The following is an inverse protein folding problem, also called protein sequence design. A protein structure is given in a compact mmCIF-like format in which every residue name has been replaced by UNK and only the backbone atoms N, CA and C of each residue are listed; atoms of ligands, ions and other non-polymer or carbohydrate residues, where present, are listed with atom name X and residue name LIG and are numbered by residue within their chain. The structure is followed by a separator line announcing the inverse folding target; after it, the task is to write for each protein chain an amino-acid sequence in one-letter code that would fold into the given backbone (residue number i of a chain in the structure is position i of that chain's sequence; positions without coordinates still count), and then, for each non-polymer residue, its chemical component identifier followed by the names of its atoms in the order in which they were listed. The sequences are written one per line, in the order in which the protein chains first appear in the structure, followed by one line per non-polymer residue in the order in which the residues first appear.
data_IF_247073668884
#
_entry.id   IF_247073668884
#
_cell.length_a   1.000
_cell.length_b   1.000
_cell.length_c   1.000
_cell.angle_alpha   90.00
_cell.angle_beta   90.00
_cell.angle_gamma   90.00
#
_symmetry.space_group_name_H-M   'P 1'
#
loop_
_entity.id
_entity.type
_entity.pdbx_description
1 polymer ?
#
# COMPACT_ATOMS: atom_id res chain seq x y z
N UNK A 1 -2.81 16.36 -6.13
CA UNK A 1 -2.55 15.29 -5.85
C UNK A 1 -2.91 14.10 -6.84
N UNK A 2 -2.14 12.65 -6.67
CA UNK A 2 -2.14 11.35 -7.20
C UNK A 2 -3.30 11.16 -6.28
N UNK A 3 -4.02 10.41 -7.28
CA UNK A 3 -5.33 9.51 -6.63
C UNK A 3 -5.01 8.18 -7.20
N UNK A 4 -5.16 6.99 -6.36
CA UNK A 4 -5.24 5.61 -6.66
C UNK A 4 -6.14 4.88 -5.90
N UNK A 5 -6.55 3.84 -6.36
CA UNK A 5 -7.68 2.39 -5.49
C UNK A 5 -7.05 1.71 -5.11
N UNK A 6 -7.39 0.54 -3.89
CA UNK A 6 -7.22 -0.47 -3.45
C UNK A 6 -7.97 -1.36 -4.13
N UNK A 7 -7.16 -2.33 -5.08
CA UNK A 7 -8.01 -3.45 -5.63
C UNK A 7 -8.55 -4.34 -4.68
N UNK A 8 -9.49 -5.08 -4.51
CA UNK A 8 -9.98 -6.03 -3.62
C UNK A 8 -9.94 -7.27 -4.39
N UNK A 9 -8.57 -7.86 -4.09
CA UNK A 9 -8.15 -9.03 -4.51
C UNK A 9 -8.62 -10.26 -3.58
N UNK A 10 -9.47 -10.11 -2.60
CA UNK A 10 -9.86 -11.52 -1.99
C UNK A 10 -11.64 -10.97 -2.18
N UNK A 11 -12.44 -12.50 -1.38
CA UNK A 11 -13.60 -12.72 -1.27
C UNK A 11 -14.47 -13.13 -2.63
N UNK A 12 -15.90 -13.51 -2.26
CA UNK A 12 -16.26 -14.31 -3.16
C UNK A 12 -16.84 -13.94 -4.57
N UNK A 13 -16.63 -12.45 -4.95
CA UNK A 13 -17.45 -12.04 -5.77
C UNK A 13 -15.76 -11.78 -6.45
N UNK A 14 -14.85 -12.51 -6.03
CA UNK A 14 -13.22 -12.05 -7.14
C UNK A 14 -12.98 -13.05 -7.65
N UNK A 15 -12.86 -13.00 -8.64
CA UNK A 15 -12.71 -13.86 -10.34
C UNK A 15 -11.60 -13.01 -11.54
N UNK A 16 -10.39 -13.98 -11.94
CA UNK A 16 -9.65 -12.92 -12.32
C UNK A 16 -10.44 -11.77 -13.52
N UNK A 17 -11.42 -12.67 -14.03
CA UNK A 17 -12.59 -11.04 -14.88
C UNK A 17 -13.13 -10.06 -14.18
N UNK A 18 -12.94 -10.22 -12.91
CA UNK A 18 -13.67 -8.87 -11.99
C UNK A 18 -12.28 -8.40 -11.39
N UNK A 19 -10.89 -8.84 -11.25
CA UNK A 19 -9.62 -8.29 -11.35
C UNK A 19 -9.26 -7.28 -12.42
N UNK A 20 -9.57 -7.99 -13.10
CA UNK A 20 -9.09 -7.25 -14.89
C UNK A 20 -10.11 -6.29 -14.77
N UNK A 21 -11.39 -6.18 -14.66
CA UNK A 21 -12.35 -5.48 -14.64
C UNK A 21 -12.53 -4.38 -13.66
N UNK A 22 -12.02 -4.27 -12.63
CA UNK A 22 -11.59 -3.35 -11.62
C UNK A 22 -10.33 -1.90 -11.53
N UNK A 23 -9.17 -3.07 -11.83
CA UNK A 23 -7.99 -2.33 -12.71
C UNK A 23 -8.67 -1.18 -14.24
N UNK A 24 -9.63 -1.92 -14.88
CA UNK A 24 -9.81 -1.18 -16.25
C UNK A 24 -10.65 -0.43 -15.55
N UNK A 25 -12.06 -0.32 -15.05
CA UNK A 25 -12.32 0.67 -14.39
C UNK A 25 -11.59 2.08 -13.49
N UNK A 26 -10.90 1.70 -12.91
CA UNK A 26 -9.73 2.32 -12.06
C UNK A 26 -9.16 2.96 -13.28
N UNK A 27 -8.10 2.87 -13.79
CA UNK A 27 -7.73 3.28 -15.24
C UNK A 27 -8.65 4.43 -16.35
N UNK A 28 -9.90 4.17 -16.64
CA UNK A 28 -10.76 4.37 -17.41
C UNK A 28 -11.85 6.10 -16.44
N UNK A 29 -11.68 5.88 -14.97
CA UNK A 29 -12.15 6.55 -14.25
C UNK A 29 -10.88 8.05 -13.95
N UNK A 30 -9.76 7.81 -14.74
CA UNK A 30 -9.00 8.62 -14.87
C UNK A 30 -7.45 8.23 -13.21
N UNK A 31 -7.65 7.36 -12.33
CA UNK A 31 -6.99 6.86 -11.26
C UNK A 31 -5.35 6.38 -12.19
N UNK A 32 -4.31 6.88 -11.54
CA UNK A 32 -3.15 6.92 -11.77
C UNK A 32 -2.39 5.30 -11.26
N UNK A 33 -2.81 5.03 -10.26
CA UNK A 33 -2.54 3.56 -9.36
C UNK A 33 -3.18 3.20 -9.32
N UNK A 34 -2.80 1.61 -9.00
CA UNK A 34 -4.00 0.69 -8.14
C UNK A 34 -2.91 -0.13 -7.26
N UNK A 35 -3.73 -0.76 -6.18
CA UNK A 35 -2.44 -1.36 -5.09
C UNK A 35 -3.40 -2.19 -4.44
N UNK A 36 -2.64 -3.24 -4.19
CA UNK A 36 -2.77 -4.82 -3.87
C UNK A 36 -2.72 -5.10 -2.46
N UNK A 37 -3.61 -6.16 -2.05
CA UNK A 37 -3.77 -6.34 -0.24
C UNK A 37 -2.75 -7.59 -0.10
N UNK A 38 -2.09 -8.24 0.84
CA UNK A 38 -1.12 -9.27 0.85
C UNK A 38 -1.84 -9.50 1.97
N UNK A 39 -1.94 -11.62 1.67
CA UNK A 39 -2.18 -12.09 2.54
C UNK A 39 -1.66 -13.65 2.23
N UNK A 40 -1.21 -14.44 2.38
CA UNK A 40 -0.26 -15.83 1.92
C UNK A 40 -1.22 -16.96 2.76
N UNK A 41 -1.67 -17.25 3.78
CA UNK A 41 -2.34 -18.17 4.51
C UNK A 41 -3.49 -17.51 5.46
N UNK A 42 -4.44 -17.43 4.63
CA UNK A 42 -6.15 -16.90 5.22
C UNK A 42 -6.63 -17.76 6.09
N UNK A 43 -5.38 -17.50 7.30
CA UNK A 43 -6.28 -17.91 9.03
C UNK A 43 -7.11 -17.72 9.15
N UNK A 44 -8.18 -18.05 10.07
CA UNK A 44 -9.14 -17.55 10.84
C UNK A 44 -9.43 -16.48 11.20
N UNK A 45 -8.69 -15.80 11.72
CA UNK A 45 -8.91 -14.14 12.15
C UNK A 45 -8.86 -13.64 10.44
N UNK A 46 -7.39 -13.85 9.88
CA UNK A 46 -7.80 -12.94 8.75
C UNK A 46 -9.01 -13.27 7.84
N UNK A 47 -9.47 -14.24 7.76
CA UNK A 47 -10.76 -14.50 7.26
C UNK A 47 -12.55 -14.11 7.60
N UNK A 48 -12.00 -14.16 8.80
CA UNK A 48 -13.00 -12.85 9.33
C UNK A 48 -12.86 -11.50 8.78
N UNK A 49 -11.50 -10.69 8.64
CA UNK A 49 -11.61 -9.54 7.90
C UNK A 49 -11.58 -9.31 6.25
N UNK A 50 -10.73 -10.61 6.03
CA UNK A 50 -10.63 -10.67 4.44
C UNK A 50 -10.89 -11.71 3.56
N UNK A 51 -12.13 -12.36 3.24
CA UNK A 51 -12.52 -13.56 3.34
C UNK A 51 -11.74 -14.35 1.88
N UNK A 52 -11.77 -15.31 1.70
CA UNK A 52 -11.26 -16.13 0.52
C UNK A 52 -12.33 -16.29 -0.26
N UNK A 53 -12.05 -16.27 -1.75
CA UNK A 53 -10.53 -16.45 -2.03
C UNK A 53 -9.79 -15.35 -2.16
N UNK A 54 -8.86 -15.24 -1.75
CA UNK A 54 -7.40 -14.66 -1.97
C UNK A 54 -6.12 -14.50 -2.51
N UNK A 55 -6.27 -13.51 -3.49
CA UNK A 55 -5.09 -13.70 -5.25
C UNK A 55 -3.90 -13.27 -4.46
N UNK A 56 -3.20 -13.87 -4.76
CA UNK A 56 -1.67 -13.06 -4.21
C UNK A 56 -1.11 -11.90 -5.34
N UNK A 57 -0.67 -11.06 -4.80
CA UNK A 57 -0.41 -9.49 -5.01
C UNK A 57 0.93 -9.55 -6.26
N UNK A 58 1.80 -10.05 -6.16
CA UNK A 58 2.88 -10.04 -7.02
C UNK A 58 2.04 -10.93 -8.22
N UNK A 59 1.58 -12.00 -8.37
CA UNK A 59 1.31 -12.75 -9.05
C UNK A 59 -0.19 -11.74 -10.05
N UNK A 60 -1.15 -11.21 -9.33
CA UNK A 60 -1.81 -10.29 -9.93
C UNK A 60 -1.32 -9.11 -10.47
N UNK A 61 -0.48 -8.30 -9.52
CA UNK A 61 0.73 -6.94 -10.44
C UNK A 61 0.96 -7.70 -11.69
N UNK A 62 1.47 -8.68 -11.53
CA UNK A 62 2.18 -9.41 -13.07
C UNK A 62 1.00 -9.26 -13.84
N UNK A 63 -0.05 -9.74 -13.72
CA UNK A 63 -1.01 -10.03 -14.80
C UNK A 63 -1.59 -9.05 -14.92
N UNK A 64 -1.71 -7.98 -14.66
CA UNK A 64 -2.40 -6.59 -14.54
C UNK A 64 -1.73 -5.63 -15.21
N UNK A 65 -0.09 -5.88 -15.26
CA UNK A 65 1.16 -4.82 -15.97
C UNK A 65 0.62 -5.29 -17.27
N UNK A 66 0.68 -6.52 -17.74
CA UNK A 66 0.24 -6.95 -19.31
C UNK A 66 -0.71 -6.86 -19.84
N UNK A 67 -1.71 -6.40 -18.45
CA UNK A 67 -3.37 -6.21 -19.55
C UNK A 67 -4.21 -4.32 -18.98
N UNK A 68 -3.61 -3.96 -18.36
CA UNK A 68 -4.06 -2.54 -18.19
C UNK A 68 -2.92 -1.36 -18.35
N UNK A 69 -2.53 -1.16 -19.56
CA UNK A 69 -1.02 -0.60 -19.49
C UNK A 69 -1.42 0.82 -18.85
N UNK A 70 -0.23 1.87 -18.60
CA UNK A 70 -0.82 3.17 -18.27
C UNK A 70 -1.38 3.24 -16.84
N UNK A 71 -1.59 1.69 -15.63
CA UNK A 71 -1.91 2.09 -14.62
C UNK A 71 -0.73 1.70 -13.61
N UNK A 72 -0.32 2.55 -12.80
CA UNK A 72 1.06 1.84 -12.11
C UNK A 72 0.22 1.50 -10.90
N UNK A 73 1.10 0.02 -10.44
CA UNK A 73 0.67 -1.01 -9.78
C UNK A 73 1.60 -0.71 -8.45
N UNK A 74 0.86 -1.16 -7.42
CA UNK A 74 2.26 -1.51 -6.00
C UNK A 74 0.94 -2.35 -5.15
N UNK A 75 1.56 -2.16 -4.18
CA UNK A 75 1.07 -3.30 -3.12
C UNK A 75 0.60 -2.15 -1.60
N UNK A 76 -0.28 -2.76 -1.18
CA UNK A 76 -1.38 -2.07 0.13
C UNK A 76 -1.57 -2.66 1.45
N UNK A 77 -0.43 -3.57 2.09
CA UNK A 77 0.96 -3.89 2.08
C UNK A 77 1.34 -4.78 1.84
N UNK A 78 2.56 -5.27 1.17
CA UNK A 78 3.59 -6.33 1.36
C UNK A 78 3.79 -6.52 2.33
N UNK A 79 3.57 -7.43 3.10
CA UNK A 79 4.06 -8.08 5.11
C UNK A 79 5.20 -8.79 4.42
N UNK A 80 6.19 -8.03 5.11
CA UNK A 80 7.70 -8.04 4.60
C UNK A 80 8.68 -9.32 5.47
N UNK A 81 8.29 -9.58 6.41
CA UNK A 81 8.44 -11.14 7.04
C UNK A 81 7.88 -12.39 6.27
N UNK A 82 6.95 -12.53 5.37
CA UNK A 82 6.02 -13.79 4.78
C UNK A 82 7.06 -14.53 3.92
N UNK A 83 7.65 -13.28 2.77
CA UNK A 83 8.93 -13.69 1.99
C UNK A 83 10.37 -13.86 2.26
N UNK A 84 11.45 -14.20 1.31
CA UNK A 84 12.41 -13.90 1.79
C UNK A 84 12.74 -13.16 0.74
N UNK A 85 13.60 -11.36 1.27
CA UNK A 85 13.98 -10.59 1.03
C UNK A 85 13.90 -10.65 -0.52
N UNK A 86 14.99 -11.32 -0.95
CA UNK A 86 15.88 -11.82 -2.66
C UNK A 86 14.40 -12.02 -3.04
N UNK A 87 13.54 -12.82 -2.60
CA UNK A 87 12.09 -13.05 -3.46
C UNK A 87 10.93 -11.66 -3.60
N UNK A 88 11.38 -11.13 -2.77
CA UNK A 88 10.78 -9.65 -3.10
C UNK A 88 11.36 -8.70 -3.44
N UNK A 89 12.03 -8.79 -3.56
CA UNK A 89 13.18 -7.64 -4.52
C UNK A 89 13.06 -7.89 -5.62
N UNK A 90 13.25 -9.23 -6.31
CA UNK A 90 13.25 -10.06 -7.67
C UNK A 90 11.88 -9.95 -8.01
N UNK A 91 10.91 -10.03 -7.03
CA UNK A 91 9.08 -9.98 -7.38
C UNK A 91 8.98 -8.31 -8.26
N UNK A 92 9.11 -7.51 -7.26
CA UNK A 92 9.00 -6.37 -7.27
C UNK A 92 9.63 -5.15 -8.55
N UNK A 93 11.01 -5.42 -8.21
CA UNK A 93 11.88 -5.36 -9.79
C UNK A 93 11.01 -5.73 -11.47
N UNK A 94 10.76 -7.12 -11.21
CA UNK A 94 10.24 -7.49 -12.44
C UNK A 94 9.14 -6.88 -12.93
N UNK A 95 8.34 -6.79 -12.01
CA UNK A 95 7.08 -6.15 -12.16
C UNK A 95 7.23 -4.93 -12.90
N UNK A 96 7.88 -3.99 -11.87
CA UNK A 96 8.19 -2.81 -12.02
C UNK A 96 9.09 -2.50 -13.61
N UNK A 97 10.03 -3.65 -14.24
CA UNK A 97 9.87 -3.81 -15.70
C UNK A 97 9.17 -4.02 -16.64
N UNK A 98 8.00 -4.55 -15.83
CA UNK A 98 7.52 -5.28 -17.05
C UNK A 98 5.91 -4.21 -17.52
N UNK A 99 5.70 -3.38 -16.40
CA UNK A 99 5.21 -2.25 -16.02
C UNK A 99 5.38 -0.80 -16.40
N UNK A 100 5.20 -0.36 -17.81
CA UNK A 100 5.67 1.00 -17.95
C UNK A 100 5.52 2.25 -17.27
N UNK A 101 4.21 1.92 -16.52
CA UNK A 101 3.79 2.66 -15.33
C UNK A 101 4.50 3.05 -14.12
N UNK A 102 5.58 1.96 -14.36
CA UNK A 102 6.17 1.23 -13.00
C UNK A 102 5.74 0.48 -11.70
N UNK A 103 6.57 0.27 -10.43
CA UNK A 103 5.60 -0.14 -9.33
C UNK A 103 5.72 0.71 -7.98
N UNK A 104 5.09 0.32 -7.09
CA UNK A 104 5.62 1.27 -5.82
C UNK A 104 5.30 -0.20 -4.63
N UNK A 105 6.27 -0.52 -3.89
CA UNK A 105 6.27 -1.35 -2.98
C UNK A 105 5.93 -0.82 -1.77
N UNK A 106 4.79 -1.02 -1.25
CA UNK A 106 4.13 -1.01 -0.03
C UNK A 106 4.56 -1.84 1.00
N UNK A 107 5.03 -1.79 1.88
CA UNK A 107 6.02 -2.79 2.38
C UNK A 107 5.26 -1.91 4.40
N UNK A 108 4.40 -3.34 5.23
CA UNK A 108 4.69 -3.14 6.48
C UNK A 108 5.15 -4.83 7.18
N UNK A 109 4.56 -4.81 8.42
CA UNK A 109 5.00 -5.74 9.61
C UNK A 109 3.82 -7.07 9.34
N UNK A 110 2.07 -6.39 8.96
CA UNK A 110 1.76 -8.08 9.02
C UNK A 110 1.10 -7.79 11.14
N UNK A 111 -0.14 -8.36 11.05
CA UNK A 111 -0.29 -8.42 12.35
C UNK A 111 -1.44 -9.84 12.88
N UNK A 112 -1.22 -10.51 12.21
CA UNK A 112 -1.64 -11.95 12.02
C UNK A 112 -0.53 -12.63 13.02
N UNK A 113 -0.78 -13.14 14.15
CA UNK A 113 0.24 -14.28 14.63
C UNK A 113 -0.18 -15.37 13.97
N UNK A 114 -1.63 -15.58 13.70
CA UNK A 114 -1.91 -17.11 13.00
C UNK A 114 -1.34 -17.94 11.65
N UNK A 115 -0.98 -16.55 11.04
CA UNK A 115 -0.60 -16.19 9.91
C UNK A 115 1.02 -16.66 9.50
N UNK A 116 1.77 -15.81 10.65
CA UNK A 116 3.30 -16.00 11.30
C UNK A 116 3.81 -17.79 11.41
N UNK A 117 2.63 -17.90 12.09
CA UNK A 117 2.61 -19.44 12.97
C UNK A 117 2.63 -20.21 11.94
N UNK A 118 1.73 -20.23 10.77
CA UNK A 118 1.40 -20.65 9.97
C UNK A 118 2.86 -20.96 8.90
N UNK A 119 3.26 -19.73 8.48
CA UNK A 119 4.63 -18.99 7.92
C UNK A 119 6.33 -20.09 8.77
N UNK A 120 5.85 -20.59 9.56
CA UNK A 120 7.35 -20.77 10.45
C UNK A 120 8.23 -19.17 10.51
N UNK A 121 7.53 -18.55 10.78
CA UNK A 121 7.94 -16.54 11.23
C UNK A 121 8.09 -16.30 12.20
N UNK A 122 8.64 -16.14 12.92
CA UNK A 122 8.17 -15.47 14.74
C UNK A 122 7.85 -14.31 14.35
N UNK A 123 6.93 -14.17 15.15
CA UNK A 123 5.73 -13.00 15.42
C UNK A 123 6.42 -11.93 15.95
N UNK A 124 7.10 -12.21 17.47
CA UNK A 124 7.37 -11.15 17.99
C UNK A 124 8.79 -10.34 17.77
N UNK A 125 9.15 -11.14 16.38
CA UNK A 125 10.54 -10.10 15.85
C UNK A 125 10.28 -9.90 14.86
N UNK A 126 9.00 -9.85 13.88
CA UNK A 126 8.35 -9.22 12.75
C UNK A 126 8.64 -7.68 12.50
N UNK A 127 9.26 -6.65 13.16
CA UNK A 127 9.60 -5.76 13.21
C UNK A 127 11.16 -5.54 13.27
N UNK A 128 11.69 -6.30 13.47
CA UNK A 128 13.55 -6.18 13.63
C UNK A 128 13.71 -7.13 11.91
N UNK A 129 12.63 -7.89 11.42
CA UNK A 129 12.91 -8.98 10.43
C UNK A 129 12.71 -7.92 9.29
N UNK A 130 11.74 -6.70 9.24
CA UNK A 130 11.16 -5.92 8.22
C UNK A 130 12.13 -5.10 8.05
N UNK A 131 12.67 -4.45 9.11
CA UNK A 131 14.16 -3.22 9.44
C UNK A 131 15.56 -4.30 8.27
N UNK A 132 15.72 -5.51 8.68
CA UNK A 132 16.99 -5.68 8.24
C UNK A 132 16.03 -5.71 6.57
N UNK A 133 15.06 -6.81 6.15
CA UNK A 133 14.69 -7.34 5.37
C UNK A 133 14.48 -6.26 4.24
N UNK A 134 13.57 -4.96 4.58
CA UNK A 134 14.01 -3.72 3.70
C UNK A 134 15.31 -3.57 3.41
N UNK A 135 16.39 -3.57 4.45
CA UNK A 135 17.98 -3.37 3.56
C UNK A 135 18.28 -4.29 3.12
N UNK A 136 18.08 -5.33 3.21
CA UNK A 136 18.19 -6.33 1.86
C UNK A 136 17.98 -6.09 0.71
N UNK A 137 16.44 -6.02 1.02
CA UNK A 137 15.79 -5.67 -0.78
C UNK A 137 16.70 -4.35 -1.64
N UNK A 138 17.13 -3.20 -0.79
CA UNK A 138 17.61 -1.99 -1.31
C UNK A 138 19.25 -2.69 -1.65
N UNK A 139 19.59 -3.35 -0.57
CA UNK A 139 21.03 -4.06 -0.98
C UNK A 139 21.17 -4.23 -2.85
N UNK A 140 20.22 -5.48 -2.48
CA UNK A 140 19.87 -6.21 -3.87
C UNK A 140 19.32 -5.37 -5.09
N UNK A 141 18.66 -4.09 -4.57
CA UNK A 141 18.77 -3.59 -6.18
C UNK A 141 19.26 -2.71 -6.23
N UNK A 142 20.55 -2.16 -5.84
CA UNK A 142 21.45 -1.31 -6.13
C UNK A 142 22.94 -2.00 -6.31
N UNK A 143 23.10 -3.08 -6.08
CA UNK A 143 24.15 -4.05 -6.36
C UNK A 143 24.00 -5.37 -6.92
N UNK A 144 24.82 -5.61 -7.96
CA UNK A 144 24.67 -6.51 -9.05
C UNK A 144 26.17 -7.21 -9.24
N UNK A 145 27.61 -8.25 -8.50
CA UNK A 145 26.72 -8.87 -7.61
C UNK A 145 26.78 -8.26 -6.02
N UNK A 146 25.35 -8.90 -5.49
CA UNK A 146 25.21 -8.13 -4.30
C UNK A 146 25.54 -9.13 -3.37
N UNK A 147 26.08 -8.54 -2.03
CA UNK A 147 26.51 -9.47 -0.64
C UNK A 147 25.69 -8.70 0.06
N UNK A 148 24.99 -9.05 1.03
CA UNK A 148 24.52 -8.42 2.46
C UNK A 148 24.35 -9.64 3.65
N UNK A 149 24.80 -9.23 4.72
CA UNK A 149 25.27 -9.83 6.18
C UNK A 149 24.31 -8.75 7.33
N UNK A 150 23.33 -9.86 7.58
CA UNK A 150 21.86 -9.75 8.76
C UNK A 150 22.47 -10.60 9.65
N UNK A 151 21.30 -10.74 10.41
CA UNK A 151 20.95 -11.56 11.30
C UNK A 151 19.90 -12.09 10.91
N UNK A 152 19.05 -12.06 10.33
CA UNK A 152 17.57 -13.01 9.67
C UNK A 152 18.00 -13.55 8.20
N UNK A 153 19.02 -12.65 7.46
CA UNK A 153 19.52 -13.34 6.22
C UNK A 153 20.68 -12.60 5.36
N UNK A 154 21.51 -13.37 4.84
CA UNK A 154 22.99 -13.22 4.60
C UNK A 154 23.49 -14.06 3.41
N UNK A 155 23.89 -13.40 2.13
CA UNK A 155 24.37 -13.76 1.19
C UNK A 155 25.40 -13.53 0.27
N UNK A 156 26.09 -13.78 -0.24
CA UNK A 156 27.74 -13.20 -1.26
C UNK A 156 27.53 -13.41 -2.06
N UNK A 157 28.00 -12.25 -3.11
CA UNK A 157 28.50 -12.27 -4.55
C UNK A 157 27.14 -12.89 -5.65
N UNK A 158 25.60 -12.53 -4.95
CA UNK A 158 24.75 -13.11 -5.91
C UNK A 158 24.27 -12.19 -7.00
N UNK A 159 23.98 -12.45 -8.14
CA UNK A 159 23.22 -12.18 -9.21
C UNK A 159 21.82 -11.60 -9.23
N UNK A 160 21.35 -10.28 -8.82
CA UNK A 160 19.71 -10.32 -8.67
C UNK A 160 19.29 -9.23 -9.51
N UNK A 161 19.99 -8.76 -10.87
CA UNK A 161 19.13 -8.37 -12.10
C UNK A 161 18.22 -9.38 -12.40
N UNK A 162 16.67 -8.80 -13.07
CA UNK A 162 17.27 -7.37 -13.04
C UNK A 162 16.56 -6.79 -12.27
N UNK A 163 17.44 -4.90 -11.97
CA UNK A 163 17.20 -3.95 -11.20
C UNK A 163 15.74 -3.47 -11.26
N UNK A 164 15.37 -2.77 -10.84
CA UNK A 164 14.07 -1.86 -11.16
C UNK A 164 14.81 -1.06 -12.41
N UNK A 165 13.79 -0.81 -13.13
CA UNK A 165 13.53 0.36 -14.14
C UNK A 165 13.71 1.89 -14.00
N UNK A 166 13.04 2.04 -12.74
CA UNK A 166 13.73 3.29 -11.57
C UNK A 166 14.76 3.22 -10.93
N UNK A 167 15.52 4.25 -11.13
CA UNK A 167 16.91 3.94 -10.15
C UNK A 167 16.29 4.09 -9.01
N UNK A 168 15.37 4.12 -8.16
CA UNK A 168 14.98 3.75 -6.83
C UNK A 168 13.54 3.53 -7.12
N UNK A 169 12.89 2.47 -6.61
CA UNK A 169 11.61 1.72 -7.14
C UNK A 169 10.73 2.25 -5.49
N UNK A 170 9.85 3.12 -5.39
CA UNK A 170 9.34 3.92 -4.31
C UNK A 170 9.11 2.38 -2.73
N UNK A 171 9.43 2.79 -2.26
CA UNK A 171 8.77 1.96 -1.08
C UNK A 171 8.00 2.55 -0.02
N UNK A 172 6.92 2.27 0.32
CA UNK A 172 5.86 3.35 1.23
C UNK A 172 5.43 2.48 1.92
N UNK A 173 5.92 2.76 3.16
CA UNK A 173 5.77 2.25 4.71
C UNK A 173 4.58 2.14 5.54
N UNK A 174 3.79 1.12 5.51
CA UNK A 174 2.40 1.08 5.97
C UNK A 174 2.51 1.43 8.17
N UNK A 175 1.86 1.39 8.42
CA UNK A 175 1.44 1.45 10.35
C UNK A 175 2.12 3.08 10.25
N UNK A 176 1.46 3.38 11.77
CA UNK A 176 1.55 4.24 12.44
C UNK A 176 2.06 4.28 14.02
N UNK A 177 2.49 2.87 14.28
CA UNK A 177 3.56 2.83 15.77
C UNK A 177 4.62 3.95 15.52
N UNK A 178 5.40 4.15 16.86
CA UNK A 178 6.74 4.79 16.56
C UNK A 178 7.66 4.08 15.91
N UNK A 179 7.41 2.57 16.25
CA UNK A 179 8.40 2.63 15.19
C UNK A 179 8.21 1.73 13.83
N UNK A 180 6.87 2.05 13.28
CA UNK A 180 6.53 2.49 11.73
C UNK A 180 6.99 3.60 11.63
N UNK A 181 6.72 4.62 12.42
CA UNK A 181 7.45 6.27 12.07
C UNK A 181 9.09 6.25 11.76
N UNK A 182 9.61 5.06 12.59
CA UNK A 182 10.91 5.30 12.65
C UNK A 182 11.06 4.63 10.87
N UNK A 183 10.80 3.84 10.43
CA UNK A 183 10.97 2.54 9.49
C UNK A 183 10.59 3.35 8.20
N UNK A 184 9.60 4.32 8.30
CA UNK A 184 9.38 5.18 7.09
C UNK A 184 10.00 6.10 6.99
N UNK A 185 10.79 6.62 7.80
CA UNK A 185 11.47 7.56 8.06
C UNK A 185 12.62 7.46 7.74
N UNK A 186 13.41 5.92 7.82
CA UNK A 186 14.77 5.47 7.65
C UNK A 186 14.91 4.27 6.57
N UNK A 187 13.89 3.94 6.44
CA UNK A 187 13.75 3.28 5.02
C UNK A 187 12.41 3.52 3.99
N UNK A 188 11.78 4.23 4.19
CA UNK A 188 10.92 4.48 2.78
C UNK A 188 11.04 5.78 2.18
N UNK A 189 10.43 5.88 1.40
CA UNK A 189 10.26 7.05 -0.06
C UNK A 189 8.79 7.88 0.35
N UNK A 190 7.58 6.61 1.34
CA UNK A 190 6.35 7.26 1.84
C UNK A 190 6.15 6.78 2.80
N UNK A 191 5.15 7.58 3.41
CA UNK A 191 4.21 7.16 4.80
C UNK A 191 3.12 6.76 4.77
N UNK A 192 2.85 5.84 4.65
CA UNK A 192 1.14 5.05 4.09
C UNK A 192 0.43 4.83 5.24
N UNK A 193 -0.29 5.73 6.34
CA UNK A 193 -0.99 5.42 7.46
C UNK A 193 -2.62 4.87 6.73
N UNK A 194 -2.97 3.69 7.62
CA UNK A 194 -4.16 3.28 6.87
C UNK A 194 -5.58 3.73 7.36
N UNK A 195 -6.32 4.34 7.46
CA UNK A 195 -7.44 4.86 8.34
C UNK A 195 -7.37 5.97 8.63
N UNK A 196 -5.85 6.94 8.38
CA UNK A 196 -5.43 7.91 9.88
C UNK A 196 -7.12 9.13 10.34
N UNK A 197 -6.53 9.74 11.01
CA UNK A 197 -7.68 10.94 11.26
C UNK A 197 -6.41 12.36 11.47
N UNK A 198 -7.06 13.64 11.00
CA UNK A 198 -6.42 14.67 11.07
C UNK A 198 -5.51 15.36 12.33
N UNK A 199 -6.37 14.93 13.09
CA UNK A 199 -5.60 15.25 14.71
C UNK A 199 -4.23 13.92 15.05
N UNK A 200 -4.24 12.63 14.57
CA UNK A 200 -3.28 11.60 14.30
C UNK A 200 -2.08 12.40 13.39
N UNK A 201 -2.80 13.10 12.60
CA UNK A 201 -1.41 13.10 11.43
C UNK A 201 -0.67 13.95 12.03
N UNK A 202 -1.13 15.40 12.31
CA UNK A 202 -0.80 16.61 12.99
C UNK A 202 0.09 16.09 13.80
N UNK A 203 0.05 14.88 14.44
CA UNK A 203 0.79 14.74 16.17
C UNK A 203 1.72 13.78 15.06
N UNK A 204 1.40 13.12 14.13
CA UNK A 204 2.90 12.16 14.11
C UNK A 204 3.90 13.05 12.60
N UNK A 205 3.69 13.34 11.94
CA UNK A 205 3.83 14.08 10.70
C UNK A 205 5.33 14.75 11.76
N UNK A 206 5.38 15.75 12.52
CA UNK A 206 6.48 16.06 13.35
C UNK A 206 7.59 15.12 13.39
N UNK A 207 7.04 13.71 13.88
CA UNK A 207 7.77 12.78 14.82
C UNK A 207 8.59 11.99 13.53
N UNK A 208 7.59 12.04 11.78
CA UNK A 208 8.57 11.40 11.09
C UNK A 208 9.63 12.39 10.81
N UNK A 209 9.01 13.77 10.90
CA UNK A 209 10.31 14.81 10.04
C UNK A 209 11.86 14.64 10.66
N UNK A 210 11.41 14.50 12.24
CA UNK A 210 12.62 14.87 13.20
C UNK A 210 13.00 13.35 12.98
N UNK A 211 12.52 11.98 12.75
CA UNK A 211 13.04 10.86 12.65
C UNK A 211 14.30 10.83 11.17
N UNK A 212 13.70 11.30 10.56
CA UNK A 212 14.22 11.33 8.86
C UNK A 212 15.52 12.15 9.00
N UNK A 213 15.49 13.71 9.51
CA UNK A 213 16.15 14.35 9.77
C UNK A 213 17.56 14.03 10.51
N UNK A 214 17.44 13.02 11.97
CA UNK A 214 18.11 12.13 12.57
C UNK A 214 18.97 11.14 11.79
N UNK A 215 18.19 10.43 10.60
CA UNK A 215 18.53 9.58 9.42
C UNK A 215 19.75 9.90 8.85
N UNK A 216 19.51 11.08 8.26
CA UNK A 216 20.39 11.94 7.48
C UNK A 216 19.64 12.00 6.01
N UNK A 217 17.92 11.56 5.84
CA UNK A 217 16.86 11.19 4.87
C UNK A 217 16.25 12.44 4.36
N UNK A 218 15.75 12.77 3.56
CA UNK A 218 14.52 13.55 3.33
C UNK A 218 13.26 12.78 3.85
N UNK A 219 12.78 13.75 4.31
CA UNK A 219 11.04 13.60 4.88
C UNK A 219 10.44 12.84 3.98
N UNK A 220 9.63 11.68 4.15
CA UNK A 220 8.97 10.76 3.76
C UNK A 220 8.05 11.54 2.75
N UNK A 221 7.33 11.53 1.69
CA UNK A 221 6.23 11.78 0.81
C UNK A 221 4.39 11.17 2.30
N UNK A 222 3.97 12.01 2.34
CA UNK A 222 2.61 11.67 3.14
C UNK A 222 1.29 10.75 2.02
N UNK A 223 1.40 10.21 1.99
CA UNK A 223 0.54 8.99 1.46
C UNK A 223 -0.18 8.22 1.46
N UNK A 224 -1.48 8.62 2.58
CA UNK A 224 -2.35 8.24 3.14
C UNK A 224 -3.07 6.77 2.15
N UNK A 225 -3.44 5.75 3.16
CA UNK A 225 -4.96 4.92 2.60
C UNK A 225 -6.11 5.70 3.30
N UNK A 226 -6.74 6.04 2.72
CA UNK A 226 -8.49 6.15 2.67
C UNK A 226 -9.14 5.37 2.88
N UNK A 227 -10.18 4.82 4.13
CA UNK A 227 -11.46 3.73 3.61
C UNK A 227 -12.28 4.81 3.34
N UNK A 228 -13.18 4.58 2.37
CA UNK A 228 -14.41 4.97 2.21
C UNK A 228 -15.44 4.90 2.72
N UNK A 229 -15.79 5.52 3.54
CA UNK A 229 -17.24 5.48 4.15
C UNK A 229 -18.27 6.33 3.76
N UNK A 230 -18.90 6.68 2.90
CA UNK A 230 -20.12 8.00 2.65
C UNK A 230 -21.26 7.31 3.72
N UNK A 231 -21.61 9.00 4.14
CA UNK A 231 -23.18 9.33 5.07
C UNK A 231 -22.59 10.11 5.86
N UNK A 232 -23.80 10.78 6.47
CA UNK A 232 -23.94 11.44 7.61
C UNK A 232 -22.79 11.25 9.02
N UNK A 233 -21.62 11.82 9.14
CA UNK A 233 -21.18 11.78 10.66
C UNK A 233 -20.89 12.49 11.46
N UNK A 234 -20.30 12.71 12.55
CA UNK A 234 -20.04 13.93 13.65
C UNK A 234 -19.39 14.15 13.13
N UNK A 235 -18.37 15.81 12.66
CA UNK A 235 -17.41 16.46 12.53
C UNK A 235 -16.76 16.35 13.84
N UNK A 236 -15.37 15.62 13.83
CA UNK A 236 -14.67 15.63 15.16
C UNK A 236 -13.32 15.29 14.90
N UNK A 237 -12.34 15.88 15.16
CA UNK A 237 -11.22 15.99 14.89
C UNK A 237 -10.41 13.90 14.97
N UNK A 238 -10.85 13.11 15.76
CA UNK A 238 -10.99 12.07 15.38
C UNK A 238 -11.93 10.88 14.58
N UNK A 239 -12.06 11.51 13.79
CA UNK A 239 -13.10 10.74 12.88
C UNK A 239 -11.95 10.54 12.03
N UNK A 240 -12.30 8.84 11.28
CA UNK A 240 -11.32 8.68 10.38
C UNK A 240 -11.48 9.77 8.71
N UNK A 241 -10.22 10.19 8.38
CA UNK A 241 -10.56 10.53 6.77
C UNK A 241 -11.21 9.93 5.89
N UNK A 242 -11.99 10.26 5.00
CA UNK A 242 -12.56 9.50 3.72
C UNK A 242 -14.16 8.80 4.71
N UNK A 243 -14.17 9.19 5.98
CA UNK A 243 -15.87 8.41 6.43
C UNK A 243 -16.60 10.13 6.78
N UNK A 244 -17.87 9.75 6.17
CA UNK A 244 -18.77 11.55 6.08
C UNK A 244 -19.55 11.22 5.11
N UNK A 245 -20.22 12.75 5.34
CA UNK A 245 -20.79 13.20 4.03
C UNK A 245 -20.06 13.35 2.56
N UNK A 246 -19.97 13.92 1.22
CA UNK A 246 -19.51 14.35 0.20
C UNK A 246 -18.27 15.85 0.51
N UNK A 247 -19.12 16.60 1.18
CA UNK A 247 -18.74 17.96 1.71
C UNK A 247 -17.38 17.45 2.81
N UNK A 248 -17.48 16.67 3.99
CA UNK A 248 -16.81 16.25 4.63
C UNK A 248 -16.00 15.24 4.06
N UNK A 249 -15.72 14.60 3.08
CA UNK A 249 -14.62 14.02 2.43
C UNK A 249 -13.67 14.79 1.48
N UNK A 250 -14.58 16.32 0.82
CA UNK A 250 -13.75 16.89 0.09
C UNK A 250 -12.64 17.76 1.09
N UNK A 251 -13.25 18.35 2.37
CA UNK A 251 -12.92 18.84 3.45
C UNK A 251 -11.35 18.31 4.19
N UNK A 252 -12.13 16.55 3.91
CA UNK A 252 -10.98 15.65 4.14
C UNK A 252 -9.90 15.72 3.25
N UNK A 253 -9.76 16.15 2.18
CA UNK A 253 -8.71 16.05 1.27
C UNK A 253 -8.32 17.13 0.65
N UNK A 254 -8.56 18.89 1.15
CA UNK A 254 -8.10 19.97 0.59
C UNK A 254 -7.13 19.71 2.66
N UNK A 255 -8.06 19.30 3.39
CA UNK A 255 -6.50 18.87 4.92
C UNK A 255 -5.58 18.23 4.56
N UNK A 256 -5.94 16.93 3.69
CA UNK A 256 -4.61 16.55 3.74
C UNK A 256 -3.70 16.95 2.87
N UNK A 257 -3.81 17.65 1.57
CA UNK A 257 -3.10 18.54 0.63
C UNK A 257 -2.33 19.40 1.27
N UNK A 258 -3.28 20.36 2.16
CA UNK A 258 -2.55 21.21 3.46
C UNK A 258 -1.30 20.53 4.08
N UNK A 259 -1.29 19.56 4.81
CA UNK A 259 -0.33 18.60 5.13
C UNK A 259 0.38 18.19 4.41
N UNK A 260 0.50 18.47 3.16
CA UNK A 260 1.97 18.13 2.20
C UNK A 260 1.08 16.36 1.49
N UNK A 261 0.13 15.88 1.53
CA UNK A 261 0.01 14.94 0.81
C UNK A 261 -0.01 14.62 -0.92
N UNK A 262 0.88 13.63 -1.05
CA UNK A 262 1.09 13.56 -2.48
C UNK A 262 0.23 12.74 -3.06
N UNK A 263 -0.19 11.73 -2.88
CA UNK A 263 -0.67 10.49 -3.30
C UNK A 263 -1.74 10.02 -1.98
N UNK A 264 -3.16 9.71 -2.66
CA UNK A 264 -3.72 9.23 -1.89
C UNK A 264 -4.52 7.97 -2.71
N UNK A 265 -4.85 6.98 -1.94
CA UNK A 265 -5.15 5.59 -1.70
C UNK A 265 -6.49 5.61 -1.91
N UNK A 266 -7.76 5.59 -2.45
CA UNK A 266 -8.66 5.22 -1.79
C UNK A 266 -9.22 3.72 -1.67
N UNK A 267 -9.67 2.97 -0.69
CA UNK A 267 -10.28 2.07 -0.24
C UNK A 267 -11.29 2.23 0.07
N UNK A 268 -12.36 0.72 -1.03
CA UNK A 268 -13.47 0.85 -0.97
C UNK A 268 -14.56 0.13 -0.37
N UNK A 269 -13.26 -1.11 1.08
CA UNK A 269 -13.50 -2.13 1.35
C UNK A 269 -13.92 -1.88 3.26
N UNK A 270 -15.55 -2.15 3.32
CA UNK A 270 -16.19 -1.62 4.34
C UNK A 270 -15.54 -2.47 5.38
N UNK A 271 -15.00 -3.38 5.28
CA UNK A 271 -14.76 -4.23 6.48
C UNK A 271 -15.61 -5.13 7.01
N UNK A 272 -14.49 -6.40 7.45
CA UNK A 272 -15.78 -7.93 7.37
C UNK A 272 -16.36 -8.26 6.14
N UNK A 273 -16.28 -9.72 6.28
CA UNK A 273 -17.26 -10.72 4.98
C UNK A 273 -18.85 -10.12 4.84
N UNK A 274 -19.38 -10.13 6.40
CA UNK A 274 -20.97 -9.22 5.84
C UNK A 274 -21.37 -8.15 4.87
N UNK A 275 -20.14 -7.01 4.86
CA UNK A 275 -20.26 -6.05 4.64
C UNK A 275 -19.40 -5.70 3.40
N UNK A 276 -18.85 -6.58 2.61
CA UNK A 276 -17.97 -6.45 1.49
C UNK A 276 -19.38 -6.35 0.60
N UNK A 277 -18.63 -4.83 -0.36
CA UNK A 277 -19.26 -4.22 -1.27
C UNK A 277 -18.86 -5.79 -2.80
N UNK A 278 -20.12 -5.50 -3.87
CA UNK A 278 -19.63 -6.56 -5.07
C UNK A 278 -18.30 -5.29 -5.35
N UNK A 279 -18.25 -5.71 -6.51
CA UNK A 279 -17.32 -5.34 -7.96
C UNK A 279 -18.05 -4.05 -8.62
N UNK A 280 -19.36 -4.25 -8.62
CA UNK A 280 -20.65 -3.13 -8.71
C UNK A 280 -20.40 -2.15 -8.07
N UNK A 281 -20.83 -2.40 -6.57
CA UNK A 281 -21.01 -1.23 -5.90
C UNK A 281 -19.38 -0.80 -5.53
N UNK A 282 -18.75 -1.06 -5.41
CA UNK A 282 -17.03 -0.50 -5.53
C UNK A 282 -17.04 0.40 -6.56
N UNK A 283 -17.28 0.02 -7.86
CA UNK A 283 -17.65 0.90 -8.96
C UNK A 283 -18.29 2.64 -8.85
N UNK A 284 -19.38 1.86 -8.25
CA UNK A 284 -20.38 2.55 -7.83
C UNK A 284 -19.75 4.13 -7.17
N UNK A 285 -19.06 3.48 -5.97
CA UNK A 285 -18.16 4.56 -5.12
C UNK A 285 -17.42 5.43 -5.46
N UNK A 286 -16.34 4.50 -6.66
CA UNK A 286 -15.06 5.05 -7.45
C UNK A 286 -15.49 6.01 -8.50
N UNK A 287 -17.15 6.04 -9.23
CA UNK A 287 -17.96 7.03 -9.88
C UNK A 287 -18.36 8.26 -9.15
N UNK A 288 -18.73 7.94 -8.16
CA UNK A 288 -19.42 9.23 -7.14
C UNK A 288 -18.04 10.06 -6.91
N UNK A 289 -16.88 9.16 -6.24
CA UNK A 289 -15.94 9.92 -5.70
C UNK A 289 -15.18 10.73 -6.94
N UNK A 290 -15.27 10.62 -8.46
CA UNK A 290 -15.16 10.94 -9.58
C UNK A 290 -16.12 12.24 -9.90
N UNK A 291 -17.05 12.05 -9.47
CA UNK A 291 -17.80 12.93 -10.13
C UNK A 291 -18.29 14.19 -9.20
N UNK A 292 -18.40 14.16 -7.43
CA UNK A 292 -18.38 14.74 -7.01
C UNK A 292 -16.91 15.26 -6.19
N UNK A 293 -16.16 14.28 -5.49
CA UNK A 293 -14.92 14.64 -4.74
C UNK A 293 -13.71 14.83 -5.49
N UNK A 294 -13.30 14.06 -6.64
CA UNK A 294 -11.86 14.21 -7.09
C UNK A 294 -11.68 14.42 -8.61
N UNK A 295 -11.14 15.30 -9.40
CA UNK A 295 -10.55 15.38 -10.65
C UNK A 295 -9.55 14.36 -10.80
N UNK A 296 -9.32 12.86 -10.90
CA UNK A 296 -8.06 12.32 -10.78
C UNK A 296 -7.20 12.48 -12.32
N UNK A 297 -7.40 13.02 -13.09
CA UNK A 297 -6.95 13.51 -14.32
C UNK A 297 -6.15 14.63 -14.03
N UNK A 298 -6.67 15.55 -13.19
CA UNK A 298 -5.68 16.59 -13.17
C UNK A 298 -5.56 16.69 -11.31
N UNK A 299 -5.58 16.00 -10.44
CA UNK A 299 -5.54 16.04 -9.74
C UNK A 299 -6.24 16.80 -8.08
N UNK A 300 -6.93 17.02 -9.01
CA UNK A 300 -7.56 18.18 -8.16
C UNK A 300 -9.01 17.89 -7.50
N UNK A 301 -9.03 18.49 -6.49
CA UNK A 301 -10.40 18.24 -5.17
C UNK A 301 -11.79 18.81 -6.05
N UNK A 302 -12.78 18.26 -6.25
CA UNK A 302 -13.72 19.67 -6.67
C UNK A 302 -14.74 20.33 -5.72
#
# INVERSE_FOLDING_TARGET
MRFGVNLLNFGSDTTPRTLERQATDARALGFTFAMISDHIAVTPDVHEVYPAPFYDQFVLAAHLAGRVPGLRLGTTITVIPYRHPLQTARLAANIDQLNDAGFILGAGVGWSAAEYRALGVPFEERGAITDEYLAAIRAAWAQDPCTFEGRYVSYEGIRTAPAPAAAQLPVWVGGDSPAALRRAARLGEGWHPFMPTLQGLRAKLPVVAAEAEKAGRPVPELVPRLQIALGERPDTDDRPLGHGSVDQVRADLHALAELGATHLLFDTYPGGPAARATADEDRRVLELLVEKVVDPATGDVR
#
